data_IF_278826107743
#
_entry.id   IF_278826107743
#
_cell.length_a   1.000
_cell.length_b   1.000
_cell.length_c   1.000
_cell.angle_alpha   90.00
_cell.angle_beta   90.00
_cell.angle_gamma   90.00
#
_symmetry.space_group_name_H-M   'P 1'
#
loop_
_entity.id
_entity.type
_entity.pdbx_description
1 polymer ?
#
# COMPACT_ATOMS: atom_id res chain seq x y z
N UNK A 1 -21.07 -3.17 39.51
CA UNK A 1 -21.54 -4.21 38.68
C UNK A 1 -21.33 -3.98 37.36
N UNK A 2 -20.36 -4.54 36.33
CA UNK A 2 -20.23 -5.18 35.11
C UNK A 2 -21.55 -4.55 34.41
N UNK A 3 -21.46 -3.31 33.27
CA UNK A 3 -22.52 -3.43 32.11
C UNK A 3 -23.04 -4.48 31.19
N UNK A 4 -24.24 -4.58 31.07
CA UNK A 4 -24.59 -6.02 30.74
C UNK A 4 -24.38 -5.29 28.84
N UNK A 5 -24.24 -6.58 28.06
CA UNK A 5 -23.85 -6.55 26.87
C UNK A 5 -25.07 -5.80 26.10
N UNK A 6 -24.44 -4.41 25.19
CA UNK A 6 -24.89 -4.02 24.56
C UNK A 6 -26.25 -2.76 25.27
N UNK A 7 -25.54 -2.80 26.54
CA UNK A 7 -26.28 -1.53 27.64
C UNK A 7 -25.21 -0.67 28.27
N UNK A 8 -24.52 -0.37 27.62
CA UNK A 8 -23.42 0.11 27.49
C UNK A 8 -23.67 2.04 26.63
N UNK A 9 -23.35 3.07 27.12
CA UNK A 9 -23.53 4.33 26.18
C UNK A 9 -23.24 4.43 24.90
N UNK A 10 -22.31 3.60 24.69
CA UNK A 10 -22.03 3.18 22.80
C UNK A 10 -22.67 1.85 22.95
N UNK A 11 -23.60 1.49 22.65
CA UNK A 11 -23.87 -0.04 22.07
C UNK A 11 -23.35 -0.85 21.01
N UNK A 12 -23.20 -0.11 20.00
CA UNK A 12 -22.57 -0.19 18.99
C UNK A 12 -20.85 -0.50 18.91
N UNK A 13 -20.62 -0.07 20.09
CA UNK A 13 -18.65 -0.24 20.26
C UNK A 13 -18.35 1.32 19.73
N UNK A 14 -16.61 1.08 19.89
CA UNK A 14 -15.85 2.15 18.82
C UNK A 14 -16.14 1.31 17.70
N UNK A 15 -15.79 2.62 16.48
CA UNK A 15 -16.05 1.72 14.89
C UNK A 15 -15.21 1.57 14.74
N UNK A 16 -15.63 0.57 13.97
CA UNK A 16 -14.44 -0.68 12.92
C UNK A 16 -12.94 0.29 12.27
N UNK A 17 -12.61 0.18 12.76
CA UNK A 17 -11.40 0.68 11.73
C UNK A 17 -10.92 2.06 12.47
N UNK A 18 -11.51 3.30 13.29
CA UNK A 18 -10.97 3.89 13.80
C UNK A 18 -9.28 3.61 14.73
N UNK A 19 -8.61 4.55 14.41
CA UNK A 19 -7.01 4.59 14.65
C UNK A 19 -7.12 4.80 16.66
N UNK A 20 -6.44 4.20 17.07
CA UNK A 20 -6.19 4.77 18.51
C UNK A 20 -5.85 6.23 18.89
N UNK A 21 -6.36 6.49 19.84
CA UNK A 21 -6.29 8.21 19.92
C UNK A 21 -4.29 8.65 19.88
N UNK A 22 -3.40 7.71 20.99
CA UNK A 22 -2.27 7.87 21.34
C UNK A 22 -1.69 7.51 19.46
N UNK A 23 -1.85 6.67 18.57
CA UNK A 23 -1.69 6.38 17.56
C UNK A 23 -1.51 7.37 16.59
N UNK A 24 -3.36 8.17 16.68
CA UNK A 24 -3.24 9.35 15.92
C UNK A 24 -2.28 10.83 16.39
N UNK A 25 -2.23 11.01 17.45
CA UNK A 25 -1.54 12.15 18.22
C UNK A 25 0.40 11.46 18.11
N UNK A 26 0.76 10.55 17.85
CA UNK A 26 1.86 10.00 17.20
C UNK A 26 2.40 10.66 15.91
N UNK A 27 1.31 9.86 15.37
CA UNK A 27 1.65 10.22 13.74
C UNK A 27 1.08 12.08 13.42
N UNK A 28 0.62 12.48 14.14
CA UNK A 28 0.30 14.30 14.12
C UNK A 28 1.24 14.56 14.06
N UNK A 29 1.82 14.53 15.19
CA UNK A 29 3.17 15.03 15.82
C UNK A 29 4.59 14.28 14.75
N UNK A 30 4.90 13.34 14.24
CA UNK A 30 5.43 12.86 13.27
C UNK A 30 5.55 13.55 11.92
N UNK A 31 4.56 14.18 11.43
CA UNK A 31 4.20 14.73 10.19
C UNK A 31 4.75 16.39 10.71
N UNK A 32 4.18 16.62 11.81
CA UNK A 32 4.90 18.46 12.02
C UNK A 32 6.12 18.53 11.93
N UNK A 33 6.25 17.07 12.83
CA UNK A 33 8.50 17.42 12.98
C UNK A 33 9.02 17.31 11.65
N UNK A 34 8.50 16.19 10.59
CA UNK A 34 9.01 16.55 9.28
C UNK A 34 8.74 18.06 8.47
N UNK A 35 7.57 18.44 8.48
CA UNK A 35 7.19 19.46 8.06
C UNK A 35 8.17 20.73 8.85
N UNK A 36 8.27 20.88 10.00
CA UNK A 36 9.24 21.88 10.67
C UNK A 36 10.80 21.75 9.91
N UNK A 37 11.07 20.04 9.77
CA UNK A 37 12.71 20.55 9.26
C UNK A 37 12.71 20.40 7.80
N UNK A 38 11.88 21.17 7.27
CA UNK A 38 11.91 20.78 5.69
C UNK A 38 12.91 21.96 5.44
N UNK A 39 13.21 23.11 5.91
CA UNK A 39 14.16 23.93 5.56
C UNK A 39 15.37 23.55 5.60
N UNK A 40 15.81 22.72 6.69
CA UNK A 40 17.10 22.35 7.26
C UNK A 40 17.38 21.20 6.18
N UNK A 41 16.62 20.32 5.83
CA UNK A 41 16.46 18.73 4.75
C UNK A 41 17.22 19.63 3.51
N UNK A 42 16.61 20.65 2.94
CA UNK A 42 16.70 21.40 1.59
C UNK A 42 18.48 22.05 1.51
N UNK A 43 18.80 22.47 3.50
CA UNK A 43 20.20 22.63 3.01
C UNK A 43 21.21 21.44 3.06
N UNK A 44 20.41 20.32 4.14
CA UNK A 44 21.53 18.92 4.01
C UNK A 44 21.53 18.84 2.40
N UNK A 45 20.61 18.50 1.55
CA UNK A 45 20.55 18.11 0.38
C UNK A 45 21.51 18.94 -0.38
N UNK A 46 21.46 19.89 -0.52
CA UNK A 46 22.80 21.06 -0.90
C UNK A 46 23.87 21.16 -0.60
N UNK A 47 24.62 20.45 0.47
CA UNK A 47 25.84 20.18 1.17
C UNK A 47 26.26 18.98 0.50
N UNK A 48 25.33 18.04 0.52
CA UNK A 48 25.83 16.88 0.04
C UNK A 48 26.58 16.69 -1.64
N UNK A 49 27.87 16.05 -1.12
CA UNK A 49 28.51 15.59 -2.86
C UNK A 49 27.52 15.34 -3.57
N UNK A 50 27.79 15.66 -4.89
CA UNK A 50 26.59 15.40 -6.32
C UNK A 50 26.32 14.12 -6.79
N UNK A 51 27.51 13.15 -6.47
CA UNK A 51 26.66 11.52 -6.67
C UNK A 51 25.80 11.41 -5.44
N UNK A 52 25.93 11.87 -4.45
CA UNK A 52 25.11 11.70 -2.96
C UNK A 52 23.42 11.99 -3.24
N UNK A 53 23.56 13.50 -3.64
CA UNK A 53 22.84 13.87 -4.12
C UNK A 53 21.85 13.68 -5.21
N UNK A 54 22.49 13.03 -6.46
CA UNK A 54 21.65 12.79 -7.12
C UNK A 54 21.26 11.31 -6.60
N UNK A 55 21.45 10.77 -6.32
CA UNK A 55 21.12 8.78 -5.79
C UNK A 55 20.11 9.43 -4.52
N UNK A 56 19.97 10.42 -3.70
CA UNK A 56 18.77 10.68 -2.95
C UNK A 56 17.86 11.21 -3.81
N UNK A 57 17.66 11.96 -4.90
CA UNK A 57 16.36 12.46 -5.72
C UNK A 57 15.93 11.36 -6.16
N UNK A 58 17.24 10.43 -6.82
CA UNK A 58 16.27 9.09 -7.44
C UNK A 58 15.56 8.47 -6.43
N UNK A 59 15.32 7.82 -5.35
CA UNK A 59 14.68 7.84 -4.23
C UNK A 59 13.57 8.32 -4.07
N UNK A 60 13.37 10.18 -4.06
CA UNK A 60 12.74 10.99 -3.66
C UNK A 60 11.73 10.67 -5.40
N UNK A 61 12.12 10.69 -6.10
CA UNK A 61 11.22 10.60 -7.67
C UNK A 61 10.87 9.24 -7.56
N UNK A 62 10.75 8.20 -6.89
CA UNK A 62 9.90 7.02 -6.24
C UNK A 62 8.31 7.62 -5.93
N UNK A 63 8.46 8.38 -5.43
CA UNK A 63 7.51 9.02 -4.63
C UNK A 63 6.43 10.01 -5.07
N UNK A 64 7.59 11.02 -6.06
CA UNK A 64 6.68 11.75 -7.19
C UNK A 64 6.01 12.01 -8.39
N UNK A 65 7.06 10.62 -8.88
CA UNK A 65 6.72 9.95 -10.59
C UNK A 65 6.46 8.83 -10.10
N UNK A 66 4.65 8.59 -10.97
CA UNK A 66 3.94 7.31 -11.49
C UNK A 66 5.52 5.99 -11.82
N UNK A 67 6.35 5.27 -10.75
CA UNK A 67 7.01 4.60 -11.42
C UNK A 67 6.21 3.21 -11.80
N UNK A 68 6.39 3.18 -13.28
CA UNK A 68 5.69 2.16 -14.16
C UNK A 68 5.97 1.07 -13.87
N UNK A 69 4.92 0.00 -12.71
CA UNK A 69 5.35 -1.23 -12.17
C UNK A 69 5.09 -1.65 -13.39
N UNK A 70 6.60 -2.47 -13.27
CA UNK A 70 6.16 -3.67 -14.45
C UNK A 70 4.84 -4.78 -14.28
N UNK A 71 4.38 -4.92 -15.42
CA UNK A 71 3.17 -5.43 -14.95
C UNK A 71 3.80 -6.82 -14.74
N UNK A 72 4.14 -7.43 -14.16
CA UNK A 72 3.79 -8.64 -13.78
C UNK A 72 2.48 -9.05 -13.99
N UNK A 73 2.07 -9.37 -15.24
CA UNK A 73 1.09 -9.86 -15.73
C UNK A 73 0.48 -11.40 -14.32
N UNK A 74 0.43 -11.22 -13.11
CA UNK A 74 -0.14 -12.34 -12.51
C UNK A 74 -1.33 -12.45 -12.93
N UNK A 75 -1.93 -13.58 -13.80
CA UNK A 75 -2.81 -13.81 -13.63
C UNK A 75 -3.32 -14.19 -12.79
N UNK A 76 -4.93 -13.67 -12.06
CA UNK A 76 -5.01 -14.26 -11.14
C UNK A 76 -6.20 -14.97 -11.17
N UNK A 77 -6.45 -16.02 -11.66
CA UNK A 77 -7.38 -17.11 -11.62
C UNK A 77 -8.20 -16.98 -10.77
N UNK A 78 -8.32 -16.25 -9.35
CA UNK A 78 -9.16 -16.32 -8.36
C UNK A 78 -10.54 -15.52 -8.88
N UNK A 79 -10.62 -14.39 -10.16
CA UNK A 79 -11.52 -13.82 -10.63
C UNK A 79 -12.14 -14.18 -11.67
N UNK A 80 -11.74 -15.61 -12.02
CA UNK A 80 -12.38 -16.27 -13.29
C UNK A 80 -14.00 -16.55 -12.76
N UNK A 81 -14.57 -16.90 -13.36
CA UNK A 81 -15.80 -17.39 -13.15
C UNK A 81 -15.83 -18.92 -13.75
N UNK A 82 -16.99 -19.84 -13.25
CA UNK A 82 -16.83 -21.43 -13.26
C UNK A 82 -16.66 -21.39 -14.98
N UNK A 83 -17.71 -20.60 -15.98
CA UNK A 83 -17.47 -21.18 -17.16
C UNK A 83 -16.30 -20.54 -18.36
N UNK A 84 -15.87 -19.66 -17.66
CA UNK A 84 -14.36 -19.22 -18.27
C UNK A 84 -12.94 -19.98 -17.71
N UNK A 85 -12.87 -20.54 -16.21
CA UNK A 85 -12.09 -21.50 -15.81
C UNK A 85 -12.39 -23.01 -17.11
N UNK A 86 -13.83 -23.26 -16.92
CA UNK A 86 -14.00 -24.36 -17.78
C UNK A 86 -13.46 -24.38 -19.46
N UNK A 87 -13.51 -22.96 -19.89
CA UNK A 87 -13.22 -22.64 -21.80
C UNK A 87 -11.40 -22.69 -21.31
N UNK A 88 -10.59 -22.04 -20.24
CA UNK A 88 -9.35 -22.16 -20.47
C UNK A 88 -8.77 -23.96 -20.13
N UNK A 89 -9.32 -24.43 -19.62
CA UNK A 89 -9.17 -25.83 -19.31
C UNK A 89 -9.67 -26.36 -20.56
N UNK A 90 -10.37 -26.30 -21.20
CA UNK A 90 -10.87 -27.29 -22.47
C UNK A 90 -9.49 -26.92 -23.90
N UNK A 91 -9.16 -25.34 -24.13
CA UNK A 91 -8.13 -24.92 -24.91
C UNK A 91 -6.84 -25.87 -24.43
N UNK A 92 -6.40 -25.84 -23.77
CA UNK A 92 -4.79 -26.60 -22.92
C UNK A 92 -5.34 -27.55 -22.78
N UNK A 93 -6.57 -28.53 -22.83
CA UNK A 93 -6.77 -29.60 -22.93
C UNK A 93 -6.12 -30.24 -24.29
N UNK A 94 -6.49 -29.44 -25.16
CA UNK A 94 -6.64 -29.35 -26.84
C UNK A 94 -5.39 -29.09 -27.45
N UNK A 95 -5.05 -28.10 -26.56
CA UNK A 95 -3.48 -27.96 -27.48
C UNK A 95 -2.40 -29.41 -27.24
N UNK A 96 -2.29 -29.96 -25.73
CA UNK A 96 -1.73 -30.84 -25.25
C UNK A 96 -1.50 -32.02 -26.02
N UNK A 97 -2.97 -32.28 -26.50
CA UNK A 97 -3.20 -33.49 -27.48
C UNK A 97 -3.11 -33.30 -28.88
N UNK A 98 -2.15 -31.92 -29.29
CA UNK A 98 -1.87 -31.33 -30.71
C UNK A 98 -0.28 -31.85 -31.03
N UNK A 99 0.26 -31.63 -29.54
CA UNK A 99 1.68 -32.12 -29.77
C UNK A 99 2.06 -32.85 -29.32
N UNK A 100 0.94 -34.45 -29.33
CA UNK A 100 1.01 -35.45 -29.45
C UNK A 100 1.27 -35.87 -31.15
#
# INVERSE_FOLDING_TARGET
MPQPKGKSGNPSGRPLGTPNKITLEVRTWIAQLIDKNREQMEQDLAMLTPKERLMMFEKLMQYTTPKIQSVESRIDFSQLNEAQLNRVIRELAQDLRRED
#
